data_IF_118302786871
#
_entry.id   IF_118302786871
#
_cell.length_a   1.000
_cell.length_b   1.000
_cell.length_c   1.000
_cell.angle_alpha   90.00
_cell.angle_beta   90.00
_cell.angle_gamma   90.00
#
_symmetry.space_group_name_H-M   'P 1'
#
loop_
_entity.id
_entity.type
_entity.pdbx_description
1 polymer ?
#
# COMPACT_ATOMS: atom_id res chain seq x y z
N UNK A 1 -43.54 77.86 -3.66
CA UNK A 1 -42.86 77.11 -4.24
C UNK A 1 -43.58 75.64 -4.14
N UNK A 2 -43.86 75.02 -5.28
CA UNK A 2 -44.62 73.82 -5.56
C UNK A 2 -43.60 72.80 -5.37
N UNK A 3 -43.53 71.96 -4.04
CA UNK A 3 -43.45 70.75 -4.18
C UNK A 3 -43.85 69.94 -5.32
N UNK A 4 -43.12 69.11 -6.15
CA UNK A 4 -43.80 68.08 -7.23
C UNK A 4 -43.34 66.70 -6.40
N UNK A 5 -43.90 66.57 -5.17
CA UNK A 5 -43.76 64.94 -4.46
C UNK A 5 -44.42 63.83 -5.46
N UNK A 6 -45.39 64.14 -6.44
CA UNK A 6 -46.03 62.67 -6.92
C UNK A 6 -45.19 62.66 -7.98
N UNK A 7 -44.31 62.88 -8.67
CA UNK A 7 -43.07 62.06 -9.62
C UNK A 7 -42.25 61.43 -8.63
N UNK A 8 -41.93 61.54 -7.58
CA UNK A 8 -40.85 60.86 -6.72
C UNK A 8 -41.17 59.41 -6.47
N UNK A 9 -42.84 59.60 -5.56
CA UNK A 9 -43.58 57.79 -5.37
C UNK A 9 -43.37 57.19 -6.54
N UNK A 10 -43.86 57.79 -7.62
CA UNK A 10 -44.10 56.87 -8.98
C UNK A 10 -42.72 56.59 -9.02
N UNK A 11 -41.91 57.18 -9.30
CA UNK A 11 -40.46 56.57 -9.52
C UNK A 11 -40.06 54.98 -8.55
N UNK A 12 -40.36 55.45 -7.04
CA UNK A 12 -39.86 54.82 -5.79
C UNK A 12 -40.83 53.43 -6.44
N UNK A 13 -41.67 53.74 -6.54
CA UNK A 13 -42.48 52.15 -6.82
C UNK A 13 -42.55 51.45 -8.22
N UNK A 14 -42.05 52.11 -8.95
CA UNK A 14 -41.84 51.16 -10.28
C UNK A 14 -40.57 50.49 -10.36
N UNK A 15 -39.23 51.39 -9.23
CA UNK A 15 -37.73 50.44 -9.24
C UNK A 15 -38.04 49.62 -8.20
N UNK A 16 -38.83 49.47 -7.17
CA UNK A 16 -39.31 48.53 -6.30
C UNK A 16 -40.10 47.22 -6.75
N UNK A 17 -40.62 47.51 -7.80
CA UNK A 17 -41.91 46.45 -8.50
C UNK A 17 -40.54 46.00 -9.38
N UNK A 18 -39.82 46.58 -10.36
CA UNK A 18 -38.94 45.57 -10.98
C UNK A 18 -37.27 45.04 -10.57
N UNK A 19 -37.18 45.38 -9.08
CA UNK A 19 -35.97 45.48 -8.03
C UNK A 19 -36.69 43.59 -7.91
N UNK A 20 -38.54 43.19 -7.57
CA UNK A 20 -38.93 42.12 -7.07
C UNK A 20 -39.08 40.88 -8.32
N UNK A 21 -39.10 41.60 -9.25
CA UNK A 21 -39.87 41.23 -10.74
C UNK A 21 -37.63 40.50 -10.94
N UNK A 22 -36.67 41.03 -11.02
CA UNK A 22 -35.67 40.72 -11.66
C UNK A 22 -35.44 39.88 -10.46
N UNK A 23 -35.75 39.84 -8.99
CA UNK A 23 -35.08 38.40 -7.62
C UNK A 23 -35.92 37.35 -7.91
N UNK A 24 -36.86 37.78 -8.56
CA UNK A 24 -37.50 36.13 -9.23
C UNK A 24 -37.33 35.50 -10.08
N UNK A 25 -36.89 36.21 -10.97
CA UNK A 25 -36.43 35.48 -12.50
C UNK A 25 -34.84 35.26 -12.62
N UNK A 26 -34.10 35.87 -11.54
CA UNK A 26 -32.57 35.06 -10.70
C UNK A 26 -32.75 33.81 -9.85
N UNK A 27 -34.04 33.55 -9.37
CA UNK A 27 -34.02 32.56 -8.68
C UNK A 27 -34.94 31.51 -9.29
N UNK A 28 -35.74 31.67 -10.37
CA UNK A 28 -36.35 30.42 -11.29
C UNK A 28 -34.99 30.18 -12.27
N UNK A 29 -34.12 30.99 -12.34
CA UNK A 29 -32.58 30.53 -13.58
C UNK A 29 -31.55 29.86 -13.05
N UNK A 30 -31.92 29.70 -11.61
CA UNK A 30 -31.11 28.96 -10.84
C UNK A 30 -31.75 27.59 -10.63
N UNK A 31 -32.38 27.65 -10.83
CA UNK A 31 -33.72 26.08 -10.75
C UNK A 31 -33.78 25.11 -11.83
N UNK A 32 -33.26 25.57 -13.17
CA UNK A 32 -33.56 24.53 -14.15
C UNK A 32 -32.42 24.32 -14.71
N UNK A 33 -31.10 24.62 -13.74
CA UNK A 33 -29.82 23.81 -14.23
C UNK A 33 -29.14 22.92 -13.71
N UNK A 34 -30.42 22.16 -12.76
CA UNK A 34 -30.46 20.66 -12.12
C UNK A 34 -30.98 19.48 -12.54
N UNK A 35 -30.66 19.72 -14.05
CA UNK A 35 -31.21 18.31 -14.57
C UNK A 35 -30.13 17.90 -15.63
N UNK A 36 -29.58 16.44 -15.70
CA UNK A 36 -28.68 16.32 -16.29
C UNK A 36 -26.91 16.60 -16.94
N UNK A 37 -26.90 16.80 -15.59
CA UNK A 37 -25.76 15.85 -15.19
C UNK A 37 -25.63 14.49 -14.92
N UNK A 38 -25.73 13.45 -16.35
CA UNK A 38 -26.14 11.97 -15.92
C UNK A 38 -24.97 11.93 -14.93
N UNK A 39 -25.12 11.30 -13.28
CA UNK A 39 -23.99 11.01 -12.46
C UNK A 39 -24.04 9.73 -13.64
N UNK A 40 -22.71 9.78 -14.21
CA UNK A 40 -21.76 9.10 -13.93
C UNK A 40 -21.41 8.44 -13.11
N UNK A 41 -22.47 7.07 -12.64
CA UNK A 41 -21.91 6.17 -11.49
C UNK A 41 -20.75 6.07 -12.53
N UNK A 42 -19.25 5.84 -12.55
CA UNK A 42 -18.49 5.51 -12.60
C UNK A 42 -19.03 4.04 -12.36
N UNK A 43 -19.09 3.26 -13.32
CA UNK A 43 -19.21 2.00 -12.79
C UNK A 43 -18.14 1.70 -11.65
N UNK A 44 -18.09 2.10 -10.49
CA UNK A 44 -17.03 1.43 -9.26
C UNK A 44 -16.23 0.06 -9.98
N UNK A 45 -15.57 0.31 -10.28
CA UNK A 45 -14.74 -1.16 -11.05
C UNK A 45 -15.28 -2.11 -10.27
N UNK A 46 -15.77 -3.50 -10.74
CA UNK A 46 -16.37 -4.26 -9.74
C UNK A 46 -14.52 -4.19 -9.06
N UNK A 47 -14.26 -3.58 -7.52
CA UNK A 47 -13.09 -4.23 -7.56
C UNK A 47 -13.35 -5.42 -6.48
N UNK A 48 -12.33 -6.42 -7.42
CA UNK A 48 -12.52 -7.84 -7.18
C UNK A 48 -11.12 -8.46 -5.65
N UNK A 49 -11.23 -6.96 -5.27
CA UNK A 49 -10.68 -7.04 -3.62
C UNK A 49 -11.37 -8.01 -2.88
N UNK A 50 -11.09 -9.06 -1.96
CA UNK A 50 -10.97 -9.52 -0.89
C UNK A 50 -10.80 -9.29 0.42
N UNK A 51 -12.27 -9.50 0.86
CA UNK A 51 -12.26 -9.26 2.50
C UNK A 51 -11.59 -9.60 3.65
N UNK A 52 -10.78 -8.56 3.96
CA UNK A 52 -9.65 -9.27 5.26
C UNK A 52 -9.49 -8.89 6.33
N UNK A 53 -9.31 -9.73 7.38
CA UNK A 53 -9.70 -9.86 8.89
C UNK A 53 -7.87 -9.73 9.39
N UNK A 54 -7.25 -8.55 10.26
CA UNK A 54 -6.22 -9.13 10.76
C UNK A 54 -6.42 -9.99 12.42
N UNK A 55 -5.93 -11.00 12.38
CA UNK A 55 -6.18 -12.43 13.56
C UNK A 55 -5.04 -11.86 14.57
N UNK A 56 -4.74 -12.58 15.65
CA UNK A 56 -3.92 -12.26 16.13
C UNK A 56 -3.25 -13.81 16.58
N UNK A 57 -2.61 -14.80 16.39
CA UNK A 57 -1.87 -16.18 16.88
C UNK A 57 -1.98 -16.18 18.53
N UNK A 58 -0.81 -15.42 18.64
CA UNK A 58 -0.24 -15.11 19.81
C UNK A 58 0.52 -13.42 19.98
N UNK A 59 0.52 -13.04 21.34
CA UNK A 59 1.56 -11.98 21.51
C UNK A 59 1.85 -11.77 20.28
N UNK A 60 1.67 -10.16 19.57
CA UNK A 60 2.33 -9.64 18.57
C UNK A 60 2.74 -10.22 17.16
N UNK A 61 2.02 -11.64 17.09
CA UNK A 61 1.88 -12.19 16.16
C UNK A 61 0.72 -12.44 15.61
N UNK A 62 0.63 -11.77 13.63
CA UNK A 62 -0.53 -11.12 13.45
C UNK A 62 -0.60 -12.28 12.53
N UNK A 63 -1.58 -12.25 11.90
CA UNK A 63 -1.83 -12.54 10.21
C UNK A 63 -3.36 -12.23 9.61
N UNK A 64 -3.06 -12.52 8.42
CA UNK A 64 -4.68 -11.92 7.95
C UNK A 64 -5.36 -13.18 7.35
N UNK A 65 -6.66 -13.18 7.37
CA UNK A 65 -7.94 -14.11 7.04
C UNK A 65 -8.41 -13.41 5.81
N UNK A 66 -8.52 -14.12 4.89
CA UNK A 66 -9.67 -13.99 3.94
C UNK A 66 -11.12 -14.49 4.65
N UNK A 67 -12.04 -13.19 4.47
CA UNK A 67 -13.52 -13.80 4.94
C UNK A 67 -14.09 -14.13 3.71
N UNK A 68 -14.17 -13.41 2.74
CA UNK A 68 -14.88 -13.05 1.80
C UNK A 68 -14.28 -12.66 0.51
N UNK A 69 -14.94 -12.93 -1.00
CA UNK A 69 -14.59 -12.27 -2.42
C UNK A 69 -13.90 -13.09 -2.89
N UNK A 70 -13.86 -14.73 -2.50
CA UNK A 70 -13.30 -15.53 -2.80
C UNK A 70 -14.22 -16.76 -3.02
N UNK A 71 -15.19 -17.12 -3.97
CA UNK A 71 -16.14 -18.21 -4.04
C UNK A 71 -15.15 -19.60 -4.08
N UNK A 72 -14.37 -19.94 -4.27
CA UNK A 72 -13.90 -21.19 -4.32
C UNK A 72 -13.50 -21.19 -3.15
N UNK A 73 -13.75 -22.14 -2.30
CA UNK A 73 -13.54 -22.21 -1.03
C UNK A 73 -11.81 -22.70 -0.56
N UNK A 74 -11.83 -23.77 -1.78
CA UNK A 74 -10.39 -24.52 -1.60
C UNK A 74 -9.00 -23.40 -1.68
N UNK A 75 -9.56 -22.51 -2.88
CA UNK A 75 -8.64 -21.13 -3.49
C UNK A 75 -8.16 -20.37 -2.08
N UNK A 76 -9.52 -20.01 -1.20
CA UNK A 76 -9.61 -19.14 -0.22
C UNK A 76 -8.80 -20.02 0.82
N UNK A 77 -8.93 -21.45 1.46
CA UNK A 77 -8.44 -21.82 2.61
C UNK A 77 -6.82 -22.06 2.17
N UNK A 78 -6.60 -22.54 1.30
CA UNK A 78 -4.75 -22.76 0.49
C UNK A 78 -4.43 -21.25 1.03
N UNK A 79 -4.38 -19.69 0.55
CA UNK A 79 -4.20 -18.38 0.78
C UNK A 79 -4.18 -18.54 2.23
N UNK A 80 -5.77 -18.26 3.16
CA UNK A 80 -5.44 -18.36 4.22
C UNK A 80 -4.42 -19.36 5.42
N UNK A 81 -4.35 -20.99 4.75
CA UNK A 81 -3.35 -21.76 5.25
C UNK A 81 -2.24 -21.21 5.18
N UNK A 82 -1.55 -20.47 3.98
CA UNK A 82 0.01 -20.10 3.90
C UNK A 82 0.24 -18.99 5.12
N UNK A 83 -0.98 -17.77 4.88
CA UNK A 83 -0.98 -16.68 6.10
C UNK A 83 -0.54 -17.54 7.42
N UNK A 84 -1.30 -18.23 7.65
CA UNK A 84 -1.27 -19.00 9.01
C UNK A 84 -0.29 -20.21 9.55
N UNK A 85 0.55 -20.45 8.70
CA UNK A 85 1.08 -21.22 8.46
C UNK A 85 2.49 -20.34 8.45
N UNK A 86 2.79 -19.09 8.24
CA UNK A 86 3.99 -17.76 8.03
C UNK A 86 3.68 -17.36 9.68
N UNK A 87 2.37 -17.23 10.19
CA UNK A 87 2.62 -16.81 11.67
C UNK A 87 2.87 -18.06 12.50
N UNK A 88 2.80 -19.02 12.25
CA UNK A 88 3.08 -20.52 13.44
C UNK A 88 4.67 -20.59 13.14
N UNK A 89 4.96 -20.54 12.01
CA UNK A 89 6.61 -20.12 11.62
C UNK A 89 7.15 -19.03 12.83
N UNK A 90 6.96 -18.11 12.89
CA UNK A 90 7.19 -16.78 13.80
C UNK A 90 6.87 -17.29 15.41
N UNK A 91 5.83 -17.65 15.54
CA UNK A 91 5.43 -18.39 16.65
C UNK A 91 6.57 -19.31 17.15
N UNK A 92 6.81 -20.50 16.70
CA UNK A 92 7.90 -21.16 17.16
C UNK A 92 9.10 -20.72 17.06
N UNK A 93 9.59 -19.55 16.34
CA UNK A 93 10.93 -18.81 16.74
C UNK A 93 10.83 -17.81 17.87
N UNK A 94 9.69 -17.26 17.98
CA UNK A 94 9.57 -16.41 19.50
C UNK A 94 9.47 -17.14 21.01
N UNK A 95 8.77 -18.68 20.11
CA UNK A 95 9.30 -19.73 21.60
C UNK A 95 11.00 -19.70 22.34
N UNK A 96 11.55 -20.09 20.70
CA UNK A 96 12.92 -20.51 20.65
C UNK A 96 13.79 -19.72 21.24
N UNK A 97 13.35 -18.44 20.95
CA UNK A 97 14.46 -16.66 20.99
C UNK A 97 14.14 -16.74 22.91
N UNK A 98 12.76 -17.24 23.35
CA UNK A 98 12.75 -17.00 24.77
C UNK A 98 13.33 -17.82 25.50
N UNK A 99 13.53 -19.27 24.89
CA UNK A 99 13.76 -20.38 25.66
C UNK A 99 15.46 -20.07 26.17
N UNK A 100 15.63 -19.46 24.47
CA UNK A 100 17.47 -18.96 24.45
C UNK A 100 18.01 -17.84 25.44
N UNK A 101 17.04 -16.92 25.53
CA UNK A 101 16.95 -15.63 26.56
C UNK A 101 17.07 -16.54 28.20
N UNK A 102 16.63 -17.38 28.52
CA UNK A 102 16.72 -17.94 29.64
C UNK A 102 18.11 -18.36 30.35
N UNK A 103 18.56 -18.67 29.19
CA UNK A 103 20.17 -19.57 29.04
C UNK A 103 21.44 -18.16 29.05
N UNK A 104 20.43 -17.22 28.43
CA UNK A 104 21.91 -16.34 28.15
C UNK A 104 21.66 -15.24 29.50
N UNK A 105 21.12 -15.08 30.35
CA UNK A 105 21.01 -14.65 31.45
C UNK A 105 22.35 -14.27 32.07
N UNK A 106 23.22 -15.09 31.83
CA UNK A 106 24.54 -14.88 32.62
C UNK A 106 25.23 -13.75 32.46
N UNK A 107 25.10 -12.56 31.31
CA UNK A 107 25.45 -11.55 31.11
C UNK A 107 24.70 -10.39 30.71
N UNK A 108 24.82 -9.75 31.34
CA UNK A 108 23.96 -8.36 31.09
C UNK A 108 23.24 -7.97 29.85
N UNK A 109 22.30 -8.54 29.18
CA UNK A 109 21.77 -8.41 27.59
C UNK A 109 20.78 -7.87 28.03
N UNK A 110 20.57 -6.92 27.32
CA UNK A 110 19.07 -5.96 27.01
C UNK A 110 18.22 -7.07 26.58
N UNK A 111 16.90 -6.91 27.37
CA UNK A 111 15.74 -8.15 27.30
C UNK A 111 14.65 -7.66 27.58
N UNK A 112 13.95 -8.45 27.02
CA UNK A 112 13.62 -9.54 26.68
C UNK A 112 13.57 -9.67 25.25
N UNK A 113 13.99 -10.91 24.71
CA UNK A 113 14.24 -11.55 23.44
C UNK A 113 12.20 -11.73 23.04
N UNK A 114 12.61 -11.64 21.97
CA UNK A 114 11.47 -11.87 21.24
C UNK A 114 11.29 -12.31 19.56
N UNK A 115 10.68 -12.88 18.92
CA UNK A 115 10.00 -12.58 17.69
C UNK A 115 8.53 -12.50 17.03
N UNK A 116 8.19 -11.34 16.16
CA UNK A 116 7.05 -10.54 16.06
C UNK A 116 6.86 -10.95 14.59
N UNK A 117 5.34 -10.63 14.47
CA UNK A 117 5.11 -10.59 12.69
C UNK A 117 3.58 -9.56 13.39
N UNK A 118 4.08 -8.56 12.21
CA UNK A 118 2.91 -8.11 11.47
C UNK A 118 2.15 -7.86 9.84
N UNK A 119 0.88 -8.27 9.94
CA UNK A 119 0.78 -7.84 8.15
C UNK A 119 0.57 -6.71 7.71
N UNK A 120 1.10 -6.53 6.50
CA UNK A 120 0.27 -5.17 5.86
C UNK A 120 -0.16 -5.78 4.54
N UNK A 121 -1.64 -5.38 4.21
CA UNK A 121 -1.95 -5.05 3.00
C UNK A 121 -2.01 -4.35 1.74
N UNK A 122 -0.56 -4.50 1.14
CA UNK A 122 -0.16 -3.77 -0.10
C UNK A 122 -0.73 -3.86 -1.31
N UNK A 123 -1.99 -4.57 -1.25
CA UNK A 123 -2.53 -4.46 -2.86
C UNK A 123 -3.52 -5.44 -2.78
N UNK A 124 -4.93 -5.16 -2.98
CA UNK A 124 -5.48 -5.60 -3.33
C UNK A 124 -6.79 -5.80 -4.30
N UNK A 125 -6.74 -5.69 -5.49
CA UNK A 125 -7.92 -5.26 -6.19
C UNK A 125 -7.25 -6.32 -7.64
N UNK A 126 -7.82 -5.86 -8.84
CA UNK A 126 -8.04 -6.72 -10.15
C UNK A 126 -7.49 -8.04 -10.25
N UNK A 127 -7.97 -8.85 -8.88
CA UNK A 127 -7.59 -10.63 -7.98
C UNK A 127 -6.24 -10.74 -8.05
N UNK A 128 -5.10 -9.33 -8.11
CA UNK A 128 -3.56 -9.55 -7.13
C UNK A 128 -4.40 -9.29 -5.83
N UNK A 129 -3.77 -10.18 -4.95
CA UNK A 129 -3.56 -9.61 -3.60
C UNK A 129 -2.06 -9.59 -2.87
N UNK A 130 -1.33 -8.80 -2.42
CA UNK A 130 -0.11 -8.85 -1.72
C UNK A 130 -0.25 -8.34 -0.38
N UNK A 131 0.21 -9.00 0.16
CA UNK A 131 0.38 -9.10 1.48
C UNK A 131 1.87 -9.01 2.04
N UNK A 132 2.51 -8.44 2.63
CA UNK A 132 3.67 -8.12 3.38
C UNK A 132 3.51 -8.83 4.74
N UNK A 133 4.57 -9.38 5.63
CA UNK A 133 5.08 -9.60 6.85
C UNK A 133 5.95 -9.09 7.36
N UNK A 134 5.87 -8.09 8.29
CA UNK A 134 7.22 -7.66 8.69
C UNK A 134 7.62 -8.50 9.91
N UNK A 135 8.62 -9.21 9.90
CA UNK A 135 8.84 -10.25 11.01
C UNK A 135 9.98 -9.45 11.49
N UNK A 136 9.80 -9.42 12.96
CA UNK A 136 11.00 -8.66 13.66
C UNK A 136 11.77 -9.62 14.87
N UNK A 137 12.51 -9.83 14.90
CA UNK A 137 13.29 -10.45 16.06
C UNK A 137 14.38 -9.60 16.59
N UNK A 138 14.26 -10.11 17.93
CA UNK A 138 15.90 -9.52 18.63
C UNK A 138 15.96 -10.44 20.00
N UNK A 139 17.37 -10.59 19.77
CA UNK A 139 17.99 -11.61 20.43
C UNK A 139 19.29 -10.70 21.26
N UNK A 140 18.64 -9.57 21.68
CA UNK A 140 19.82 -8.62 22.41
C UNK A 140 20.96 -8.04 21.31
N UNK A 141 22.02 -7.34 22.02
CA UNK A 141 22.49 -5.91 20.86
C UNK A 141 21.87 -4.76 20.98
N UNK A 142 22.37 -4.01 20.09
CA UNK A 142 21.99 -2.46 20.22
C UNK A 142 20.46 -2.40 19.04
N UNK A 143 19.91 -3.36 18.64
CA UNK A 143 18.40 -3.25 17.71
C UNK A 143 18.17 -4.72 17.57
N UNK A 144 16.74 -4.64 17.12
CA UNK A 144 16.39 -6.13 16.41
C UNK A 144 16.67 -6.02 14.73
N UNK A 145 16.04 -6.75 14.16
CA UNK A 145 16.24 -7.16 13.09
C UNK A 145 15.19 -7.50 12.16
N UNK A 146 14.76 -6.81 11.34
CA UNK A 146 13.59 -6.72 10.54
C UNK A 146 13.39 -7.52 9.40
N UNK A 147 12.68 -8.47 9.19
CA UNK A 147 12.52 -9.17 7.58
C UNK A 147 11.29 -8.94 6.96
N UNK A 148 11.35 -8.23 5.73
CA UNK A 148 10.05 -8.21 5.33
C UNK A 148 9.74 -9.09 4.13
N UNK A 149 8.53 -10.37 4.25
CA UNK A 149 8.38 -11.47 3.48
C UNK A 149 7.30 -10.66 2.57
N UNK A 150 7.39 -11.18 1.27
CA UNK A 150 5.42 -10.94 0.56
C UNK A 150 5.04 -11.96 0.14
N UNK A 151 4.06 -12.21 0.27
CA UNK A 151 3.40 -13.23 -0.74
C UNK A 151 2.27 -12.50 -1.46
N UNK A 152 2.58 -12.96 -2.55
CA UNK A 152 1.99 -12.40 -3.65
C UNK A 152 0.85 -13.56 -4.38
N UNK A 153 -0.94 -13.07 -4.26
CA UNK A 153 -1.48 -14.14 -5.12
C UNK A 153 -2.66 -13.30 -6.05
N UNK A 154 -2.53 -14.85 -7.43
CA UNK A 154 -4.11 -14.29 -8.01
C UNK A 154 -5.35 -14.86 -6.99
N UNK A 155 -5.99 -14.16 -6.44
CA UNK A 155 -7.69 -14.54 -5.77
C UNK A 155 -8.40 -15.36 -6.56
N UNK A 156 -8.52 -15.50 -8.05
CA UNK A 156 -8.85 -16.22 -8.99
C UNK A 156 -9.16 -17.79 -8.57
N UNK A 157 -7.78 -18.29 -8.60
CA UNK A 157 -6.57 -19.50 -9.01
C UNK A 157 -5.87 -19.60 -7.94
N UNK A 158 -5.26 -18.97 -7.10
CA UNK A 158 -5.08 -19.06 -5.81
C UNK A 158 -2.88 -19.14 -6.01
N UNK A 159 -2.65 -19.09 -7.56
CA UNK A 159 -1.54 -19.22 -7.64
C UNK A 159 -0.45 -18.48 -6.79
N UNK A 160 0.58 -18.36 -6.53
CA UNK A 160 1.13 -17.39 -5.35
C UNK A 160 1.94 -16.76 -7.03
N UNK A 161 1.85 -15.76 -7.11
CA UNK A 161 3.38 -15.08 -7.73
C UNK A 161 4.48 -14.47 -7.29
N UNK A 162 5.75 -15.61 -8.19
CA UNK A 162 6.93 -14.88 -7.93
C UNK A 162 7.29 -13.70 -8.55
N UNK A 163 8.47 -13.16 -8.46
CA UNK A 163 9.04 -12.66 -9.39
C UNK A 163 9.68 -12.63 -11.01
N UNK A 164 10.19 -13.47 -11.11
CA UNK A 164 9.66 -13.97 -12.46
C UNK A 164 8.88 -14.41 -13.46
N UNK A 165 7.36 -14.58 -12.31
CA UNK A 165 6.38 -14.35 -12.95
C UNK A 165 5.71 -12.90 -14.30
N UNK A 166 6.57 -12.41 -13.34
CA UNK A 166 6.36 -11.09 -14.05
C UNK A 166 7.96 -10.58 -14.95
N UNK A 167 8.73 -10.36 -14.45
CA UNK A 167 9.90 -10.44 -14.82
C UNK A 167 10.52 -11.38 -15.60
N UNK A 168 10.26 -11.87 -16.97
CA UNK A 168 10.47 -12.88 -16.90
C UNK A 168 11.80 -13.48 -18.37
N UNK A 169 11.92 -12.59 -18.77
CA UNK A 169 13.02 -12.31 -19.68
C UNK A 169 14.45 -11.70 -19.24
N UNK A 170 15.64 -12.17 -19.84
CA UNK A 170 16.73 -11.57 -19.61
C UNK A 170 17.03 -10.04 -19.82
N UNK A 171 16.03 -9.69 -21.08
CA UNK A 171 15.96 -8.04 -21.20
C UNK A 171 15.15 -7.61 -20.53
N UNK A 172 13.90 -8.43 -20.06
CA UNK A 172 13.30 -7.60 -19.07
C UNK A 172 14.09 -7.38 -17.63
N UNK A 173 14.68 -8.21 -17.32
CA UNK A 173 15.44 -8.13 -15.78
C UNK A 173 16.70 -6.73 -15.90
N UNK A 174 17.28 -6.68 -17.04
CA UNK A 174 18.31 -5.93 -17.97
C UNK A 174 18.04 -4.65 -17.21
N UNK A 175 16.67 -4.05 -17.51
CA UNK A 175 15.55 -3.00 -18.19
C UNK A 175 15.66 -3.01 -16.54
N UNK A 176 14.89 -3.73 -16.04
CA UNK A 176 14.96 -3.14 -14.45
C UNK A 176 15.71 -2.70 -13.71
N UNK A 177 16.85 -3.66 -14.16
CA UNK A 177 18.50 -3.62 -13.41
C UNK A 177 19.25 -1.98 -13.22
N UNK A 178 18.58 -1.44 -14.84
CA UNK A 178 19.08 0.25 -15.32
C UNK A 178 18.36 0.99 -14.62
N UNK A 179 17.23 0.73 -14.43
CA UNK A 179 15.77 1.82 -14.05
C UNK A 179 15.96 1.98 -12.56
N UNK A 180 16.62 0.60 -11.47
CA UNK A 180 16.58 0.67 -10.23
C UNK A 180 18.32 1.44 -10.03
N UNK A 181 18.85 1.01 -10.65
CA UNK A 181 20.48 1.75 -10.64
C UNK A 181 20.12 3.40 -10.74
N UNK A 182 19.54 3.52 -11.51
CA UNK A 182 19.38 4.91 -11.88
C UNK A 182 18.79 5.54 -10.76
N UNK A 183 17.79 4.88 -10.35
CA UNK A 183 17.00 5.48 -9.19
C UNK A 183 17.98 5.61 -8.01
N UNK A 184 18.62 4.64 -7.84
CA UNK A 184 19.59 4.38 -6.87
C UNK A 184 20.57 5.66 -6.64
N UNK A 185 21.16 6.16 -7.75
CA UNK A 185 22.10 7.09 -7.71
C UNK A 185 21.21 8.64 -8.04
N UNK A 186 20.29 8.91 -8.35
CA UNK A 186 19.12 9.89 -8.20
C UNK A 186 19.17 9.87 -6.34
N UNK A 187 18.49 9.23 -5.74
CA UNK A 187 18.35 8.98 -3.98
C UNK A 187 19.78 9.33 -3.69
N UNK A 188 21.21 8.98 -4.15
CA UNK A 188 22.27 9.18 -3.07
C UNK A 188 22.71 10.37 -3.41
N UNK A 189 22.39 11.06 -4.56
CA UNK A 189 22.69 12.76 -5.20
C UNK A 189 22.26 13.69 -4.36
N UNK A 190 20.70 12.79 -4.75
CA UNK A 190 19.78 14.20 -3.35
C UNK A 190 20.45 13.72 -1.99
N UNK A 191 20.98 13.69 -1.57
CA UNK A 191 21.64 13.40 -0.64
C UNK A 191 20.75 13.19 1.15
N UNK A 192 19.58 12.37 0.42
CA UNK A 192 18.62 12.69 1.49
C UNK A 192 18.62 10.93 2.42
N UNK A 193 19.21 10.25 1.35
CA UNK A 193 19.71 8.38 1.87
C UNK A 193 21.25 8.13 1.25
N UNK A 194 21.87 7.60 2.71
CA UNK A 194 23.15 7.04 2.27
C UNK A 194 22.49 5.65 1.34
N UNK A 195 23.33 5.73 0.28
CA UNK A 195 22.87 4.74 -0.60
C UNK A 195 24.26 3.96 -0.73
N UNK A 196 24.60 2.22 -0.86
CA UNK A 196 25.64 1.75 -1.11
C UNK A 196 25.71 0.99 -2.80
N UNK A 197 25.79 1.97 -3.79
CA UNK A 197 25.77 1.70 -4.76
C UNK A 197 26.31 0.76 -5.46
N UNK A 198 27.48 0.16 -4.73
CA UNK A 198 28.31 -1.16 -5.15
C UNK A 198 27.64 -2.28 -4.39
N UNK A 199 26.79 -2.23 -3.85
CA UNK A 199 26.05 -3.16 -3.19
C UNK A 199 24.79 -3.58 -4.32
N UNK A 200 24.39 -3.25 -4.61
CA UNK A 200 23.22 -3.61 -6.10
C UNK A 200 24.01 -4.43 -6.91
N UNK A 201 24.06 -5.73 -6.87
CA UNK A 201 24.54 -6.16 -8.31
C UNK A 201 23.43 -6.80 -8.91
N UNK A 202 21.76 -6.25 -9.08
CA UNK A 202 20.80 -6.48 -9.98
C UNK A 202 20.11 -7.50 -8.78
N UNK A 203 18.66 -7.13 -9.57
CA UNK A 203 17.81 -8.31 -8.64
C UNK A 203 17.83 -9.93 -8.77
N UNK A 204 17.35 -10.61 -7.91
CA UNK A 204 17.14 -11.71 -8.06
C UNK A 204 16.14 -12.23 -8.14
N UNK A 205 15.60 -12.34 -9.29
CA UNK A 205 14.02 -13.00 -9.52
C UNK A 205 13.60 -14.03 -9.01
N UNK A 206 14.18 -15.24 -8.06
CA UNK A 206 13.61 -16.00 -6.81
C UNK A 206 13.69 -16.10 -5.97
N UNK A 207 14.37 -14.83 -5.19
CA UNK A 207 14.84 -14.52 -4.10
C UNK A 207 13.92 -13.18 -3.62
N UNK A 208 14.31 -12.16 -4.55
CA UNK A 208 13.48 -10.90 -4.01
C UNK A 208 12.11 -11.32 -3.98
N UNK A 209 11.79 -9.99 -2.72
CA UNK A 209 10.64 -9.67 -2.29
C UNK A 209 10.17 -8.57 -3.05
N UNK A 210 8.50 -8.75 -3.82
CA UNK A 210 8.15 -7.37 -4.21
C UNK A 210 6.62 -7.24 -3.76
N UNK A 211 5.72 -6.65 -3.97
CA UNK A 211 4.43 -6.54 -4.04
C UNK A 211 3.80 -5.51 -5.08
N UNK A 212 2.68 -6.28 -5.89
CA UNK A 212 2.06 -5.09 -6.07
C UNK A 212 1.44 -3.79 -6.18
N UNK A 213 1.30 -2.72 -7.23
CA UNK A 213 0.66 -1.65 -6.70
C UNK A 213 -0.14 -1.31 -8.54
N UNK A 214 -1.27 -0.28 -8.49
CA UNK A 214 -1.80 -0.21 -9.45
C UNK A 214 -0.82 -0.11 -11.08
N UNK A 215 0.08 0.14 -11.09
CA UNK A 215 0.80 0.80 -11.97
C UNK A 215 2.07 -0.49 -12.61
N UNK A 216 2.38 -0.83 -11.72
CA UNK A 216 3.53 -2.04 -11.62
C UNK A 216 3.66 -2.63 -10.21
N UNK A 217 5.05 -3.18 -10.06
CA UNK A 217 5.84 -4.10 -8.80
C UNK A 217 6.54 -3.21 -7.21
N UNK A 218 6.44 -3.23 -6.45
CA UNK A 218 7.00 -2.62 -5.51
C UNK A 218 8.58 -3.59 -5.47
N UNK A 219 9.85 -3.19 -5.70
CA UNK A 219 10.83 -4.11 -5.26
C UNK A 219 11.15 -3.80 -3.99
N UNK A 220 11.28 -4.85 -2.74
CA UNK A 220 11.39 -4.75 -1.71
C UNK A 220 13.08 -4.83 -1.04
N UNK A 221 14.17 -3.71 -1.10
CA UNK A 221 15.28 -3.89 -0.23
C UNK A 221 15.23 -3.81 0.96
N UNK A 222 15.64 -5.37 1.76
CA UNK A 222 15.74 -5.22 3.09
C UNK A 222 16.69 -4.62 3.60
N UNK A 223 16.69 -4.71 4.92
CA UNK A 223 17.77 -4.17 6.14
C UNK A 223 18.88 -4.24 5.17
N UNK A 224 19.97 -4.00 4.98
CA UNK A 224 21.35 -3.61 5.06
C UNK A 224 21.61 -3.90 3.83
N UNK A 225 20.97 -4.13 2.90
CA UNK A 225 20.78 -4.47 1.85
C UNK A 225 21.73 -3.79 0.45
N UNK A 226 21.11 -2.36 0.77
CA UNK A 226 21.62 -1.37 -0.02
C UNK A 226 21.53 0.23 0.33
N UNK A 227 21.74 -0.02 1.63
CA UNK A 227 21.70 1.33 2.41
C UNK A 227 21.62 0.90 4.08
N UNK A 228 22.76 1.53 5.04
CA UNK A 228 22.51 1.15 6.09
C UNK A 228 21.07 0.81 7.05
N UNK A 229 21.02 0.66 8.63
CA UNK A 229 20.08 0.52 8.81
C UNK A 229 19.26 1.92 8.94
N UNK A 230 19.95 2.64 9.50
CA UNK A 230 18.59 3.67 9.66
C UNK A 230 17.83 4.21 8.43
N UNK A 231 18.09 3.88 7.21
CA UNK A 231 17.24 4.38 6.45
C UNK A 231 16.10 3.31 6.06
N UNK A 232 15.99 2.26 7.30
CA UNK A 232 15.21 0.79 6.90
C UNK A 232 14.80 0.05 5.47
N UNK A 233 13.77 -0.64 5.62
CA UNK A 233 13.73 -1.41 4.82
C UNK A 233 13.12 -0.23 3.45
N UNK A 234 13.75 -0.78 2.42
CA UNK A 234 13.52 0.75 1.18
C UNK A 234 12.61 -0.52 -0.05
N UNK A 235 11.52 0.49 -0.09
CA UNK A 235 10.69 -0.05 -1.15
C UNK A 235 10.45 1.24 -2.31
N UNK A 236 10.83 0.20 -3.78
CA UNK A 236 11.35 1.11 -5.15
C UNK A 236 9.96 0.63 -6.17
N UNK A 237 9.09 1.35 -6.29
CA UNK A 237 8.57 1.47 -7.65
C UNK A 237 8.85 1.08 -8.30
N UNK A 238 8.73 -0.23 -9.60
CA UNK A 238 8.85 0.02 -10.61
C UNK A 238 7.71 -0.18 -11.31
N UNK A 239 7.32 0.79 -12.64
CA UNK A 239 6.25 0.65 -13.42
C UNK A 239 6.45 -0.06 -14.23
N UNK A 240 5.46 -0.71 -14.89
CA UNK A 240 5.22 -1.72 -15.69
C UNK A 240 5.53 -1.25 -16.84
N UNK A 241 5.51 0.36 -17.59
CA UNK A 241 6.31 1.09 -18.25
C UNK A 241 7.27 0.24 -18.39
N UNK A 242 8.46 0.16 -17.65
CA UNK A 242 9.51 -0.46 -17.80
C UNK A 242 10.23 -1.86 -18.25
N UNK A 243 8.58 -2.33 -18.23
CA UNK A 243 8.99 -4.12 -18.93
C UNK A 243 8.91 -4.17 -20.23
N UNK A 244 8.09 -2.68 -20.61
CA UNK A 244 7.51 -2.52 -22.33
C UNK A 244 8.61 -2.17 -23.23
N UNK A 245 8.84 -2.75 -24.15
CA UNK A 245 9.34 -2.18 -25.29
C UNK A 245 9.00 -0.35 -25.93
#
# INVERSE_FOLDING_TARGET
MSYNVRKDVALMCHKSKQRRLVLCITLSMLFLFMVFCPLNQSKAARTNAVVIKIKELANDIQYPVITAGIKNKNVKNKINQSFLNHAKRIKKEDEKVKEQYEHDKLIGIPGPYYAMTKPIIRYNQDHRLSVSFLDSTFTGGAHGNTYEEVYNYNTNNGKRYHLDDIVRTPKQVDKVNRYIKKQLIELKESGRYDIFLDEFKGIDTKKDQFYFYKDGFVMVFQLYQIAPYSNGIIHMKVPYSVLQD
#
